data_IF_068535145536
#
_entry.id   IF_068535145536
#
_cell.length_a   1.000
_cell.length_b   1.000
_cell.length_c   1.000
_cell.angle_alpha   90.00
_cell.angle_beta   90.00
_cell.angle_gamma   90.00
#
_symmetry.space_group_name_H-M   'P 1'
#
loop_
_entity.id
_entity.type
_entity.pdbx_description
1 polymer ?
#
# COMPACT_ATOMS: atom_id res chain seq x y z
N UNK A 1 -4.65 -31.07 62.68
CA UNK A 1 -4.39 -31.32 60.39
C UNK A 1 -5.59 -30.56 59.79
N UNK A 2 -5.30 -29.76 59.31
CA UNK A 2 -6.15 -29.29 58.18
C UNK A 2 -5.62 -28.84 57.05
N UNK A 3 -6.71 -29.89 56.20
CA UNK A 3 -6.22 -29.98 54.49
C UNK A 3 -6.59 -28.57 53.96
N UNK A 4 -5.71 -27.97 53.51
CA UNK A 4 -5.99 -27.09 52.56
C UNK A 4 -6.25 -27.83 51.05
N UNK A 5 -7.45 -27.30 50.38
CA UNK A 5 -7.75 -27.87 49.22
C UNK A 5 -7.49 -26.25 48.39
N UNK A 6 -6.86 -27.15 47.25
CA UNK A 6 -6.34 -25.91 46.28
C UNK A 6 -6.97 -25.86 45.13
N UNK A 7 -7.82 -24.94 44.96
CA UNK A 7 -8.67 -24.68 43.39
C UNK A 7 -7.68 -24.86 42.68
N UNK A 8 -7.26 -25.45 41.77
CA UNK A 8 -6.91 -24.87 40.46
C UNK A 8 -7.88 -24.39 39.07
N UNK A 9 -7.59 -23.46 38.90
CA UNK A 9 -8.05 -22.53 38.05
C UNK A 9 -8.02 -22.80 36.57
N UNK A 10 -8.30 -24.01 35.73
CA UNK A 10 -8.11 -24.05 34.81
C UNK A 10 -8.54 -22.79 33.69
N UNK A 11 -7.60 -21.71 33.23
CA UNK A 11 -7.86 -20.94 32.21
C UNK A 11 -7.95 -21.59 30.59
N UNK A 12 -9.06 -21.49 30.38
CA UNK A 12 -9.49 -22.05 28.88
C UNK A 12 -8.81 -21.44 28.16
N UNK A 13 -7.64 -20.97 27.77
CA UNK A 13 -7.55 -20.75 26.35
C UNK A 13 -8.77 -20.76 25.40
N UNK A 14 -9.56 -20.37 25.08
CA UNK A 14 -10.42 -20.43 24.38
C UNK A 14 -9.59 -19.51 22.79
N UNK A 15 -9.08 -20.61 22.26
CA UNK A 15 -8.58 -20.64 20.58
C UNK A 15 -9.26 -20.24 19.62
N UNK A 16 -9.48 -18.46 19.55
CA UNK A 16 -10.68 -17.93 18.33
C UNK A 16 -10.63 -18.75 16.93
N UNK A 17 -11.66 -18.64 16.81
CA UNK A 17 -11.69 -19.31 15.48
C UNK A 17 -11.40 -18.18 14.39
N UNK A 18 -10.22 -18.34 13.78
CA UNK A 18 -10.04 -17.22 12.66
C UNK A 18 -11.36 -16.87 12.29
N UNK A 19 -11.25 -15.38 12.21
CA UNK A 19 -12.30 -14.49 11.18
C UNK A 19 -12.47 -14.96 10.27
N UNK A 20 -13.81 -14.87 9.78
CA UNK A 20 -14.08 -15.52 8.16
C UNK A 20 -13.54 -14.43 7.70
N UNK A 21 -13.11 -14.82 6.70
CA UNK A 21 -12.12 -13.71 5.28
C UNK A 21 -13.03 -12.76 4.85
N UNK A 22 -12.83 -11.89 5.29
CA UNK A 22 -14.43 -10.41 5.17
C UNK A 22 -13.19 -9.91 3.24
N UNK A 23 -12.09 -9.70 3.08
CA UNK A 23 -11.27 -9.58 1.98
C UNK A 23 -11.65 -10.37 0.64
N UNK A 24 -12.33 -9.69 -0.18
CA UNK A 24 -12.43 -10.86 -1.51
C UNK A 24 -11.81 -10.28 -2.77
N UNK A 25 -10.44 -9.61 -2.60
CA UNK A 25 -9.54 -9.48 -3.72
C UNK A 25 -8.69 -7.53 -3.37
N UNK A 26 -8.08 -7.45 -4.54
CA UNK A 26 -7.85 -5.99 -4.31
C UNK A 26 -8.54 -5.10 -5.73
N UNK A 27 -8.89 -4.05 -6.02
CA UNK A 27 -9.30 -3.22 -6.73
C UNK A 27 -8.09 -2.62 -7.04
N UNK A 28 -7.83 -1.38 -6.66
CA UNK A 28 -6.39 -0.39 -7.03
C UNK A 28 -5.43 -0.24 -5.90
N UNK A 29 -4.35 0.20 -5.57
CA UNK A 29 -3.69 0.95 -5.27
C UNK A 29 -3.35 2.47 -5.71
N UNK A 30 -3.82 3.55 -4.88
CA UNK A 30 -4.70 4.72 -4.64
C UNK A 30 -3.28 5.24 -4.59
N UNK A 31 -3.42 6.53 -5.62
CA UNK A 31 -2.24 8.00 -5.27
C UNK A 31 -2.53 8.89 -5.20
N UNK A 32 -2.60 9.96 -4.50
CA UNK A 32 -2.98 11.56 -4.31
C UNK A 32 -1.72 12.16 -5.55
N UNK A 33 -1.89 12.68 -6.81
CA UNK A 33 -1.03 13.80 -7.02
C UNK A 33 -1.63 14.97 -7.04
N UNK A 34 -0.09 16.15 -7.49
CA UNK A 34 -0.65 17.06 -7.41
C UNK A 34 -1.01 17.64 -8.92
N UNK A 35 -0.48 17.13 -9.97
CA UNK A 35 -0.85 17.30 -11.56
C UNK A 35 -1.06 15.29 -12.16
N UNK A 36 -2.08 15.93 -12.39
CA UNK A 36 -2.03 14.24 -12.86
C UNK A 36 -1.57 13.48 -14.34
N UNK A 37 -1.86 15.39 -15.14
CA UNK A 37 -1.03 14.91 -16.42
C UNK A 37 0.07 14.82 -16.40
N UNK A 38 1.07 15.10 -15.58
CA UNK A 38 2.58 15.13 -14.97
C UNK A 38 2.88 13.69 -14.96
N UNK A 39 1.92 13.01 -13.82
CA UNK A 39 2.16 11.93 -13.23
C UNK A 39 1.61 10.57 -14.26
N UNK A 40 0.81 11.27 -15.31
CA UNK A 40 0.03 10.08 -15.83
C UNK A 40 1.27 10.06 -17.10
N UNK A 41 2.18 11.01 -17.86
CA UNK A 41 2.83 11.33 -18.67
C UNK A 41 4.71 10.23 -18.03
N UNK A 42 4.38 10.10 -16.60
CA UNK A 42 5.74 9.83 -16.37
C UNK A 42 5.42 8.27 -16.09
N UNK A 43 3.81 7.37 -15.76
CA UNK A 43 3.82 6.25 -15.58
C UNK A 43 3.77 5.38 -17.07
N UNK A 44 3.59 6.28 -18.15
CA UNK A 44 3.46 6.08 -18.98
C UNK A 44 4.79 5.74 -20.13
N UNK A 45 5.62 7.19 -19.94
CA UNK A 45 6.62 7.40 -20.29
C UNK A 45 7.81 6.30 -19.96
N UNK A 46 7.99 6.78 -18.73
CA UNK A 46 9.05 5.65 -17.72
C UNK A 46 8.91 3.91 -17.87
N UNK A 47 7.55 3.21 -17.56
CA UNK A 47 7.00 2.63 -16.95
C UNK A 47 6.12 1.49 -18.20
N UNK A 48 5.90 2.49 -19.38
CA UNK A 48 5.07 1.64 -20.44
C UNK A 48 3.63 1.10 -19.83
N UNK A 49 3.24 1.70 -18.90
CA UNK A 49 1.77 1.57 -18.41
C UNK A 49 0.79 1.99 -19.36
N UNK A 50 -0.63 1.21 -19.67
CA UNK A 50 -1.45 1.40 -20.50
C UNK A 50 -2.67 1.88 -19.39
N UNK A 51 -2.88 3.24 -20.02
CA UNK A 51 -3.99 3.65 -18.81
C UNK A 51 -5.57 3.18 -19.39
N UNK A 52 -6.73 2.74 -18.69
CA UNK A 52 -7.21 2.17 -18.61
C UNK A 52 -8.56 3.40 -19.45
N UNK A 53 -9.30 3.35 -20.08
CA UNK A 53 -9.90 4.88 -20.76
C UNK A 53 -9.22 6.16 -21.27
N UNK A 54 -10.37 7.12 -20.63
CA UNK A 54 -9.81 8.46 -20.84
C UNK A 54 -9.66 9.22 -19.44
N UNK A 55 -8.76 10.26 -19.62
CA UNK A 55 -9.00 11.50 -18.57
C UNK A 55 -10.37 12.02 -18.55
N UNK A 56 -10.80 12.18 -17.68
CA UNK A 56 -12.10 12.95 -17.47
C UNK A 56 -11.86 14.19 -17.24
N UNK A 57 -12.97 15.34 -17.40
CA UNK A 57 -12.60 16.13 -16.92
C UNK A 57 -13.12 16.68 -15.29
N UNK A 58 -12.48 17.45 -14.13
CA UNK A 58 -12.26 17.71 -12.93
C UNK A 58 -14.43 17.37 -12.31
N UNK A 59 -14.84 16.37 -11.67
CA UNK A 59 -15.87 16.23 -10.86
C UNK A 59 -15.86 16.86 -9.77
N UNK A 60 -16.77 17.84 -9.22
CA UNK A 60 -17.32 17.80 -7.51
C UNK A 60 -18.28 17.28 -6.98
N UNK A 61 -18.92 15.95 -7.51
CA UNK A 61 -19.72 15.04 -7.61
C UNK A 61 -19.38 14.77 -5.63
N UNK A 62 -20.63 15.38 -4.72
CA UNK A 62 -20.46 15.19 -3.48
C UNK A 62 -20.45 13.93 -2.90
N UNK A 63 -21.44 13.16 -3.43
CA UNK A 63 -21.26 11.74 -2.86
C UNK A 63 -19.70 10.94 -2.84
N UNK A 64 -18.73 11.37 -3.90
CA UNK A 64 -17.63 10.93 -4.37
C UNK A 64 -16.93 12.27 -3.30
N UNK A 65 -17.00 13.15 -3.11
CA UNK A 65 -16.36 13.92 -2.00
C UNK A 65 -16.32 13.69 -0.30
N UNK A 66 -17.84 13.15 -0.90
CA UNK A 66 -17.64 12.58 1.03
C UNK A 66 -17.32 11.42 1.34
N UNK A 67 -16.88 10.34 0.20
CA UNK A 67 -16.09 9.26 0.76
C UNK A 67 -14.68 9.73 0.60
N UNK A 68 -14.01 10.70 0.12
CA UNK A 68 -12.95 11.11 0.76
C UNK A 68 -12.71 11.99 1.93
N UNK A 69 -13.50 12.79 1.82
CA UNK A 69 -13.67 13.41 3.55
C UNK A 69 -12.76 14.48 2.70
N UNK A 70 -13.57 15.01 1.88
CA UNK A 70 -12.89 16.33 0.91
C UNK A 70 -13.84 17.18 0.41
N UNK A 71 -14.81 18.00 1.32
CA UNK A 71 -16.17 19.08 0.93
C UNK A 71 -15.32 20.18 0.24
N UNK A 72 -16.01 21.13 -0.86
CA UNK A 72 -15.70 21.97 -1.46
C UNK A 72 -14.91 21.64 -2.44
N UNK A 73 -13.77 20.36 -2.58
CA UNK A 73 -12.79 19.86 -3.85
C UNK A 73 -13.58 19.85 -5.14
N UNK A 74 -13.30 19.89 -5.98
CA UNK A 74 -13.07 19.22 -7.07
C UNK A 74 -11.80 18.00 -7.52
N UNK A 75 -12.23 17.10 -8.33
CA UNK A 75 -11.21 15.98 -8.31
C UNK A 75 -11.68 15.11 -9.70
N UNK A 76 -10.45 14.20 -9.73
CA UNK A 76 -10.63 13.49 -11.43
C UNK A 76 -9.28 12.12 -11.02
N UNK A 77 -9.56 11.65 -11.61
CA UNK A 77 -8.65 9.80 -11.48
C UNK A 77 -8.60 9.23 -12.53
N UNK A 78 -7.12 8.62 -12.90
CA UNK A 78 -6.71 8.36 -14.25
C UNK A 78 -6.58 6.89 -13.12
N UNK A 79 -6.73 5.79 -14.77
CA UNK A 79 -6.63 4.28 -14.14
C UNK A 79 -5.48 3.74 -14.91
N UNK A 80 -4.35 3.14 -14.32
CA UNK A 80 -3.37 2.19 -15.00
C UNK A 80 -3.73 0.58 -14.68
N UNK A 81 -4.21 -0.23 -16.22
CA UNK A 81 -3.62 -1.28 -15.95
C UNK A 81 -2.03 -2.10 -15.26
N UNK A 82 -1.70 -3.02 -14.13
CA UNK A 82 -0.30 -3.11 -14.37
C UNK A 82 -0.63 -4.74 -14.41
N UNK A 83 0.14 -5.10 -15.49
CA UNK A 83 -0.11 -6.22 -16.05
C UNK A 83 0.78 -7.10 -14.74
N UNK A 84 -0.02 -8.70 -14.75
CA UNK A 84 0.21 -9.64 -13.79
C UNK A 84 -0.44 -9.11 -12.33
N UNK A 85 -0.28 -8.09 -11.95
CA UNK A 85 -0.52 -7.92 -10.67
C UNK A 85 -1.85 -8.22 -10.15
N UNK A 86 -2.80 -8.18 -10.65
CA UNK A 86 -3.93 -8.51 -10.14
C UNK A 86 -4.76 -7.06 -9.49
N UNK A 87 -4.20 -6.02 -9.46
CA UNK A 87 -4.70 -4.48 -9.38
C UNK A 87 -4.41 -3.71 -10.39
N UNK A 88 -5.20 -2.76 -10.24
CA UNK A 88 -4.67 -1.09 -11.20
C UNK A 88 -3.91 -0.72 -10.15
N UNK A 89 -3.09 0.65 -10.86
CA UNK A 89 -2.65 2.27 -10.48
C UNK A 89 -3.69 3.06 -10.42
N UNK A 90 -4.32 3.40 -9.31
CA UNK A 90 -5.20 5.05 -9.27
C UNK A 90 -4.76 6.04 -9.49
N UNK A 91 -4.18 7.17 -10.13
CA UNK A 91 -3.87 8.09 -9.40
C UNK A 91 -5.24 9.16 -9.69
N UNK A 92 -4.84 10.21 -8.05
CA UNK A 92 -6.26 11.00 -8.14
C UNK A 92 -6.01 12.26 -7.90
N UNK A 93 -5.96 13.20 -8.94
CA UNK A 93 -5.94 15.02 -8.42
C UNK A 93 -7.12 15.24 -7.78
N UNK A 94 -6.70 15.84 -6.55
CA UNK A 94 -7.95 17.29 -5.99
C UNK A 94 -7.57 18.64 -6.85
N UNK A 95 -8.26 19.39 -6.61
CA UNK A 95 -8.53 20.98 -6.72
C UNK A 95 -9.34 21.71 -5.54
N UNK A 96 -9.01 23.31 -5.45
CA UNK A 96 -10.33 23.56 -5.18
C UNK A 96 -10.45 23.34 -3.52
N UNK A 97 -8.93 22.93 -2.84
CA UNK A 97 -9.03 23.30 -1.43
C UNK A 97 -7.24 23.29 -1.26
N UNK A 98 -6.91 23.83 0.28
CA UNK A 98 -5.53 23.54 0.53
C UNK A 98 -5.20 22.03 0.89
N UNK A 99 -3.81 21.68 0.13
CA UNK A 99 -2.78 20.68 0.16
C UNK A 99 -1.85 20.62 0.30
N UNK A 100 -1.57 19.59 1.21
CA UNK A 100 -0.24 19.45 2.13
C UNK A 100 0.66 17.98 1.57
N UNK A 101 1.46 18.11 -0.01
CA UNK A 101 2.38 17.22 0.19
C UNK A 101 3.32 17.17 1.06
N UNK A 102 3.70 15.77 1.14
CA UNK A 102 5.14 15.54 1.87
C UNK A 102 5.51 13.96 1.10
N UNK A 103 7.12 13.89 1.60
CA UNK A 103 7.91 13.34 1.02
C UNK A 103 8.44 12.60 2.21
N UNK A 104 8.06 11.05 2.86
CA UNK A 104 8.56 10.47 3.70
C UNK A 104 9.87 9.71 3.45
N UNK A 105 10.45 9.46 4.49
CA UNK A 105 11.53 8.23 4.32
C UNK A 105 10.78 6.64 4.16
N UNK A 106 11.61 6.25 3.20
CA UNK A 106 10.81 4.61 3.12
C UNK A 106 10.85 4.06 4.63
N UNK A 107 11.33 4.09 5.85
CA UNK A 107 11.54 3.81 7.11
C UNK A 107 10.81 4.86 8.14
N UNK A 108 9.58 5.68 7.53
CA UNK A 108 8.57 6.13 8.44
C UNK A 108 7.22 5.94 8.22
N UNK A 109 7.03 5.21 9.57
CA UNK A 109 5.53 4.59 10.03
C UNK A 109 4.06 5.05 9.03
N UNK A 110 3.27 4.50 7.98
CA UNK A 110 2.51 5.41 7.19
C UNK A 110 2.99 5.32 5.80
N UNK A 111 4.32 5.82 5.47
CA UNK A 111 4.97 5.66 4.11
C UNK A 111 4.65 4.15 3.61
N UNK A 112 4.15 4.64 2.25
CA UNK A 112 4.40 3.08 1.17
C UNK A 112 4.86 3.23 0.06
N UNK A 113 5.57 2.15 -0.62
CA UNK A 113 5.86 1.69 -2.03
C UNK A 113 5.05 1.12 -2.91
N UNK A 114 5.15 1.58 -3.82
CA UNK A 114 4.81 0.35 -5.09
C UNK A 114 5.80 -0.15 -6.11
N UNK A 115 5.77 -1.22 -5.36
CA UNK A 115 7.21 -2.21 -5.97
C UNK A 115 6.79 -2.85 -7.84
N UNK A 116 7.34 -1.86 -8.37
CA UNK A 116 7.18 -2.56 -9.54
C UNK A 116 8.26 -3.47 -10.67
N UNK A 117 8.12 -4.69 -10.36
CA UNK A 117 9.40 -6.35 -11.18
C UNK A 117 8.55 -5.61 -12.60
N UNK A 118 10.29 -5.23 -12.81
CA UNK A 118 10.23 -4.98 -14.28
C UNK A 118 11.16 -6.52 -15.32
N UNK A 119 11.14 -6.50 -16.26
CA UNK A 119 12.28 -7.24 -17.16
C UNK A 119 13.44 -7.19 -17.05
N UNK A 120 13.52 -5.61 -17.28
CA UNK A 120 15.10 -5.34 -17.56
C UNK A 120 15.62 -3.93 -16.35
N UNK A 121 15.85 -4.14 -15.45
CA UNK A 121 16.34 -2.91 -14.23
C UNK A 121 16.93 -1.82 -14.70
N UNK A 122 18.12 -2.28 -15.49
CA UNK A 122 18.76 -1.15 -15.97
C UNK A 122 18.17 -0.37 -17.03
N UNK A 123 17.82 -0.89 -18.32
CA UNK A 123 16.60 -0.28 -19.09
C UNK A 123 15.71 0.74 -18.22
N UNK A 124 14.76 0.21 -17.34
CA UNK A 124 14.14 1.22 -16.65
C UNK A 124 14.90 2.13 -15.48
N UNK A 125 16.02 1.94 -14.77
CA UNK A 125 16.73 2.57 -14.36
C UNK A 125 16.82 4.22 -15.42
N UNK A 126 17.59 3.78 -17.07
CA UNK A 126 18.13 4.49 -17.62
C UNK A 126 16.65 5.58 -17.96
N UNK A 127 15.50 5.16 -17.97
CA UNK A 127 14.55 5.51 -18.48
C UNK A 127 14.10 6.56 -16.83
N UNK A 128 14.40 6.44 -15.68
CA UNK A 128 13.92 7.20 -14.64
C UNK A 128 15.05 8.46 -14.37
N UNK A 129 16.60 7.88 -14.72
CA UNK A 129 17.50 8.88 -14.80
C UNK A 129 17.40 9.77 -16.30
N UNK A 130 16.53 9.57 -17.27
CA UNK A 130 16.05 10.23 -18.13
C UNK A 130 14.96 11.32 -18.18
N UNK A 131 14.46 10.96 -16.98
CA UNK A 131 12.53 11.60 -16.88
C UNK A 131 13.25 12.33 -15.54
N UNK A 132 14.21 12.59 -15.11
CA UNK A 132 14.94 13.71 -13.82
C UNK A 132 14.49 12.83 -12.17
N UNK A 133 13.82 11.57 -12.33
CA UNK A 133 13.08 11.20 -11.07
C UNK A 133 14.29 10.96 -9.67
N UNK A 134 14.35 11.10 -8.98
CA UNK A 134 15.49 11.12 -8.00
C UNK A 134 15.30 9.88 -7.27
N UNK A 135 16.69 9.56 -7.16
CA UNK A 135 17.03 8.13 -7.03
C UNK A 135 17.68 7.94 -4.95
N UNK A 136 16.37 7.03 -4.27
CA UNK A 136 16.92 6.86 -2.59
C UNK A 136 17.80 6.34 -2.53
N UNK A 137 17.93 5.07 -3.25
CA UNK A 137 18.90 4.04 -3.02
C UNK A 137 20.54 4.53 -2.83
N UNK A 138 21.16 4.61 -1.94
CA UNK A 138 22.38 5.21 -1.38
C UNK A 138 23.64 5.14 -2.60
N UNK A 139 23.72 4.01 -3.34
CA UNK A 139 24.58 4.10 -4.08
C UNK A 139 24.12 4.96 -5.68
N UNK A 140 23.04 5.28 -5.86
CA UNK A 140 22.59 6.17 -6.79
C UNK A 140 22.15 4.73 -7.68
N UNK A 141 22.52 3.36 -7.70
CA UNK A 141 21.87 2.93 -8.42
C UNK A 141 21.19 1.42 -8.30
N UNK A 142 20.88 0.63 -9.23
CA UNK A 142 20.51 -0.57 -8.49
C UNK A 142 21.16 -1.48 -7.78
N UNK A 143 20.83 -1.96 -6.52
CA UNK A 143 21.29 -2.72 -5.25
C UNK A 143 20.99 -3.89 -5.63
N UNK A 144 22.44 -5.02 -5.69
CA UNK A 144 21.72 -6.57 -5.49
C UNK A 144 21.11 -6.88 -4.39
N UNK A 145 20.33 -8.06 -4.10
CA UNK A 145 19.69 -8.28 -2.70
C UNK A 145 20.16 -9.70 -3.10
N UNK A 146 20.29 -10.08 -1.41
CA UNK A 146 20.05 -11.67 -1.35
C UNK A 146 21.40 -12.07 -1.56
N UNK A 147 22.00 -13.43 -1.38
CA UNK A 147 23.21 -14.30 -1.55
C UNK A 147 24.01 -13.87 -2.84
N UNK A 148 25.02 -14.08 -2.64
CA UNK A 148 26.31 -13.72 -3.96
C UNK A 148 25.38 -14.00 -5.21
N UNK A 149 24.87 -15.34 -5.40
CA UNK A 149 24.32 -15.51 -6.62
C UNK A 149 23.17 -15.06 -6.76
N UNK A 150 22.44 -14.19 -5.75
CA UNK A 150 21.08 -13.51 -5.93
C UNK A 150 21.04 -13.03 -7.23
N UNK A 151 19.66 -12.95 -7.64
CA UNK A 151 19.31 -12.32 -9.12
C UNK A 151 18.49 -11.44 -8.86
N UNK A 152 18.44 -10.96 -7.27
CA UNK A 152 17.38 -9.98 -7.26
C UNK A 152 18.30 -8.28 -7.12
N UNK A 153 17.63 -7.58 -8.19
CA UNK A 153 18.25 -6.13 -8.05
C UNK A 153 17.43 -5.26 -7.92
N UNK A 154 17.20 -3.97 -7.48
CA UNK A 154 16.53 -3.07 -6.74
C UNK A 154 16.91 -1.74 -6.91
N UNK A 155 16.16 -0.67 -7.20
CA UNK A 155 16.29 0.76 -6.78
C UNK A 155 15.15 1.49 -6.55
N UNK A 156 15.01 2.12 -5.72
CA UNK A 156 14.40 2.89 -5.10
C UNK A 156 14.71 4.18 -5.72
N UNK A 157 13.19 5.16 -6.02
CA UNK A 157 12.71 6.57 -6.52
C UNK A 157 11.59 6.81 -6.20
N UNK A 158 11.48 7.96 -6.90
CA UNK A 158 10.22 8.91 -6.54
C UNK A 158 9.47 9.34 -7.53
N UNK A 159 7.92 9.09 -7.85
CA UNK A 159 7.60 10.03 -8.87
C UNK A 159 7.71 11.43 -8.64
N UNK A 160 7.15 12.16 -9.34
CA UNK A 160 6.94 13.40 -9.54
C UNK A 160 6.47 14.05 -8.25
N UNK A 161 5.26 13.44 -7.74
CA UNK A 161 4.37 13.50 -6.51
C UNK A 161 5.13 13.20 -5.34
N UNK A 162 6.76 12.95 -5.45
CA UNK A 162 7.40 12.24 -4.30
C UNK A 162 7.24 10.27 -3.13
N UNK A 163 5.57 10.02 -4.52
CA UNK A 163 5.76 8.83 -3.82
C UNK A 163 7.01 7.88 -4.23
N UNK A 164 6.86 6.62 -2.95
CA UNK A 164 8.35 5.99 -3.39
C UNK A 164 7.79 4.90 -3.95
N UNK A 165 8.54 4.67 -5.23
CA UNK A 165 8.64 3.36 -5.92
C UNK A 165 9.63 2.68 -6.17
N UNK A 166 9.70 0.98 -5.39
CA UNK A 166 10.50 0.40 -5.70
C UNK A 166 10.44 -0.20 -7.18
N UNK A 167 11.49 -0.54 -7.95
CA UNK A 167 11.88 -0.98 -9.45
C UNK A 167 12.59 -2.14 -9.06
N UNK A 168 12.10 -3.10 -9.44
CA UNK A 168 12.86 -4.56 -9.11
C UNK A 168 12.86 -5.23 -9.97
N UNK A 169 14.02 -5.84 -10.50
CA UNK A 169 14.22 -7.36 -11.48
C UNK A 169 14.63 -8.35 -10.71
N UNK A 170 13.71 -9.74 -10.59
CA UNK A 170 14.22 -11.04 -10.21
C UNK A 170 13.87 -12.39 -10.72
N UNK A 171 15.43 -12.46 -11.29
CA UNK A 171 15.64 -13.89 -12.17
C UNK A 171 15.22 -15.08 -11.79
N UNK A 172 15.00 -16.15 -12.43
CA UNK A 172 14.43 -16.07 -13.93
C UNK A 172 13.57 -15.58 -14.02
N UNK A 173 13.16 -14.84 -14.71
CA UNK A 173 12.04 -14.26 -15.24
C UNK A 173 10.85 -15.45 -15.90
N UNK A 174 9.86 -15.30 -15.67
CA UNK A 174 8.74 -16.15 -16.06
C UNK A 174 8.79 -16.59 -17.48
N UNK A 175 8.64 -17.37 -18.40
CA UNK A 175 8.16 -17.80 -19.53
C UNK A 175 7.18 -16.82 -19.79
N UNK A 176 5.83 -17.28 -19.23
CA UNK A 176 4.67 -16.51 -19.46
C UNK A 176 4.47 -15.44 -18.91
N UNK A 177 5.47 -14.78 -18.44
CA UNK A 177 5.39 -13.33 -17.81
C UNK A 177 4.75 -11.99 -18.90
N UNK A 178 3.86 -11.14 -18.62
CA UNK A 178 3.78 -9.93 -19.41
C UNK A 178 4.30 -9.67 -20.49
N UNK A 179 4.03 -9.63 -21.70
CA UNK A 179 5.30 -8.75 -22.42
C UNK A 179 5.23 -7.37 -22.27
N UNK A 180 6.39 -6.32 -22.16
CA UNK A 180 6.80 -4.98 -21.93
C UNK A 180 7.95 -4.78 -20.50
N UNK A 181 7.74 -3.80 -19.99
CA UNK A 181 9.14 -3.41 -19.38
C UNK A 181 8.49 -3.58 -17.55
N UNK A 182 6.74 -3.55 -17.37
CA UNK A 182 6.51 -3.99 -15.79
C UNK A 182 5.77 -5.15 -16.17
N UNK A 183 6.04 -6.36 -15.87
CA UNK A 183 5.70 -7.87 -15.56
C UNK A 183 4.60 -8.28 -14.56
N UNK A 184 4.72 -7.26 -13.20
CA UNK A 184 3.86 -7.20 -12.30
C UNK A 184 4.15 -6.11 -10.79
N UNK A 185 3.64 -6.30 -10.12
CA UNK A 185 3.68 -5.20 -9.15
C UNK A 185 2.68 -5.44 -7.45
N UNK A 186 3.44 -4.99 -6.02
CA UNK A 186 3.25 -5.57 -5.24
C UNK A 186 3.25 -4.23 -4.51
N UNK A 187 2.94 -4.00 -3.46
CA UNK A 187 2.91 -2.98 -2.29
C UNK A 187 3.90 -3.13 -1.18
N UNK A 188 4.51 -2.02 -0.71
CA UNK A 188 5.27 -1.94 0.57
C UNK A 188 4.17 -0.87 1.57
N UNK A 189 4.47 -1.32 3.01
CA UNK A 189 3.47 -0.38 3.68
C UNK A 189 4.50 -0.54 4.87
N UNK A 190 5.29 1.06 5.47
CA UNK A 190 6.30 0.86 6.35
C UNK A 190 4.91 0.89 7.65
N UNK A 191 5.42 0.49 8.73
CA UNK A 191 4.33 0.44 9.92
C UNK A 191 5.37 0.51 11.05
N UNK A 192 4.48 0.83 12.27
CA UNK A 192 5.33 1.75 13.20
C UNK A 192 5.56 0.38 14.46
N UNK A 193 4.72 -0.56 14.33
CA UNK A 193 4.14 -1.79 14.83
C UNK A 193 3.48 -3.06 14.58
N UNK A 194 4.64 -4.34 13.96
CA UNK A 194 4.25 -4.97 13.27
C UNK A 194 2.84 -5.62 13.83
N UNK A 195 2.59 -6.06 15.29
CA UNK A 195 1.88 -6.65 16.19
C UNK A 195 0.58 -5.90 15.42
N UNK A 196 0.19 -5.03 15.91
CA UNK A 196 -0.78 -3.80 15.92
C UNK A 196 -1.54 -3.82 14.23
N UNK A 197 0.09 -4.04 13.40
CA UNK A 197 -0.68 -3.85 12.14
C UNK A 197 -1.13 -5.46 11.66
N UNK A 198 -0.64 -6.29 12.18
CA UNK A 198 -1.36 -7.86 11.77
C UNK A 198 -2.84 -7.85 12.45
N UNK A 199 -2.69 -7.43 13.87
CA UNK A 199 -4.45 -7.62 14.52
C UNK A 199 -5.06 -6.82 13.61
N UNK A 200 -4.91 -6.00 12.80
CA UNK A 200 -5.95 -5.26 11.82
C UNK A 200 -5.83 -6.10 10.57
N UNK A 201 -4.66 -6.18 9.63
CA UNK A 201 -4.92 -7.55 8.37
C UNK A 201 -5.27 -8.64 8.54
N UNK A 202 -4.63 -9.34 9.54
CA UNK A 202 -4.96 -11.04 10.03
C UNK A 202 -7.07 -10.40 10.68
N UNK A 203 -6.29 -10.26 11.90
CA UNK A 203 -8.05 -9.92 13.03
C UNK A 203 -8.94 -9.58 12.58
N UNK A 204 -8.61 -8.46 11.53
CA UNK A 204 -9.94 -7.54 11.44
C UNK A 204 -10.53 -7.86 9.50
N UNK A 205 -9.36 -7.75 8.61
CA UNK A 205 -9.50 -8.11 7.67
C UNK A 205 -9.70 -9.71 6.75
N UNK A 206 -9.22 -10.40 7.87
CA UNK A 206 -8.96 -11.77 7.84
C UNK A 206 -7.67 -12.32 6.82
N UNK A 207 -7.00 -11.24 6.50
CA UNK A 207 -5.97 -11.65 5.19
C UNK A 207 -4.81 -12.43 5.87
N UNK A 208 -4.59 -13.53 5.53
CA UNK A 208 -3.31 -14.75 5.67
C UNK A 208 -2.19 -13.83 5.42
N UNK A 209 -1.47 -12.99 6.65
CA UNK A 209 0.21 -12.31 6.44
C UNK A 209 0.64 -13.75 7.27
N UNK A 210 2.10 -13.86 6.97
CA UNK A 210 2.98 -14.41 7.53
C UNK A 210 3.80 -13.29 8.02
N UNK A 211 3.99 -13.27 9.32
CA UNK A 211 4.79 -12.32 9.97
C UNK A 211 6.41 -12.84 10.07
N UNK A 212 7.29 -11.62 9.83
CA UNK A 212 8.39 -11.62 9.65
C UNK A 212 9.10 -12.12 10.85
N UNK A 213 10.26 -13.38 11.24
CA UNK A 213 10.94 -14.28 11.99
C UNK A 213 11.51 -12.88 13.33
N UNK A 214 12.64 -11.78 12.73
CA UNK A 214 13.57 -11.09 13.61
C UNK A 214 13.74 -9.79 12.70
N UNK A 215 14.24 -8.81 13.59
CA UNK A 215 15.16 -7.66 12.91
C UNK A 215 16.42 -8.36 12.23
N UNK A 216 16.77 -7.57 11.19
CA UNK A 216 17.89 -8.06 10.33
C UNK A 216 18.76 -6.40 9.97
N UNK A 217 19.78 -6.26 10.39
CA UNK A 217 20.59 -4.94 9.42
C UNK A 217 21.23 -5.34 8.15
N UNK A 218 20.76 -6.04 7.12
CA UNK A 218 21.10 -6.39 5.96
C UNK A 218 21.23 -4.76 5.37
N UNK A 219 22.58 -5.03 5.30
CA UNK A 219 23.40 -3.91 4.39
C UNK A 219 22.91 -3.51 2.64
N UNK A 220 22.35 -4.15 2.40
CA UNK A 220 21.62 -4.21 1.13
C UNK A 220 20.12 -3.51 1.11
N UNK A 221 19.82 -4.36 1.95
CA UNK A 221 18.06 -3.77 2.32
C UNK A 221 18.54 -2.35 2.67
N UNK A 222 18.94 -1.91 3.43
CA UNK A 222 19.38 -0.85 4.12
C UNK A 222 19.80 0.70 3.18
N UNK A 223 20.80 0.27 1.86
CA UNK A 223 21.47 0.49 1.08
C UNK A 223 20.45 0.98 0.09
N UNK A 224 19.39 -0.04 -0.39
CA UNK A 224 17.69 -0.06 -1.21
C UNK A 224 17.43 1.10 -1.09
N UNK A 225 17.05 0.82 0.22
CA UNK A 225 15.84 2.07 1.05
C UNK A 225 16.35 3.45 1.24
N UNK A 226 17.49 3.55 1.02
CA UNK A 226 18.38 5.05 1.56
C UNK A 226 18.80 5.10 2.62
N UNK A 227 18.27 4.59 3.68
CA UNK A 227 19.04 4.41 5.11
C UNK A 227 20.37 3.67 5.22
N UNK A 228 21.05 4.39 6.15
CA UNK A 228 22.15 4.34 6.53
C UNK A 228 23.22 2.98 8.05
N UNK A 229 21.46 3.09 8.49
CA UNK A 229 21.65 2.40 9.54
C UNK A 229 20.54 2.04 9.78
N UNK A 230 20.33 0.98 10.86
CA UNK A 230 19.05 0.18 11.40
C UNK A 230 18.95 -0.90 10.86
N UNK A 231 17.66 -1.56 11.72
CA UNK A 231 17.30 -2.50 11.54
C UNK A 231 16.04 -2.95 10.86
N UNK A 232 15.61 -3.88 9.93
CA UNK A 232 14.45 -4.02 9.37
C UNK A 232 13.44 -5.35 9.73
N UNK A 233 12.44 -5.64 9.78
CA UNK A 233 11.58 -6.62 9.88
C UNK A 233 10.60 -6.53 9.28
N UNK A 234 10.44 -7.40 8.12
CA UNK A 234 9.78 -7.62 6.88
C UNK A 234 8.47 -8.63 7.09
N UNK A 235 7.08 -8.66 6.54
CA UNK A 235 5.98 -9.23 7.00
C UNK A 235 5.60 -9.20 5.41
N UNK A 236 4.67 -10.63 4.88
CA UNK A 236 4.07 -10.63 3.79
C UNK A 236 2.91 -11.26 3.80
N UNK A 237 1.94 -11.03 2.82
CA UNK A 237 0.85 -11.92 2.73
C UNK A 237 0.50 -11.76 1.19
N UNK A 238 -0.69 -12.24 0.68
CA UNK A 238 -1.13 -11.92 -0.38
C UNK A 238 -2.86 -11.72 -0.45
N UNK A 239 -3.20 -10.59 -0.70
CA UNK A 239 -4.72 -10.04 -0.79
C UNK A 239 -5.37 -11.07 -0.79
N UNK A 240 -6.63 -11.86 -0.56
CA UNK A 240 -7.53 -12.92 -0.71
C UNK A 240 -8.28 -12.75 -2.16
N UNK A 241 -8.38 -13.52 -2.82
CA UNK A 241 -9.41 -13.26 -3.72
C UNK A 241 -8.67 -13.24 -5.17
N UNK A 242 -7.16 -12.24 -5.24
CA UNK A 242 -6.06 -11.75 -6.11
C UNK A 242 -4.99 -12.63 -5.97
N UNK A 243 -3.99 -11.80 -6.80
CA UNK A 243 -2.54 -12.60 -6.84
C UNK A 243 -2.06 -11.07 -6.34
N UNK A 244 -2.56 -10.06 -5.85
CA UNK A 244 -1.67 -9.34 -5.36
C UNK A 244 -1.27 -9.07 -3.91
N UNK A 245 0.31 -8.91 -3.78
CA UNK A 245 1.28 -9.29 -2.56
C UNK A 245 1.40 -7.65 -2.05
N UNK A 246 1.25 -7.63 -0.50
CA UNK A 246 1.14 -6.64 0.23
C UNK A 246 2.60 -7.56 1.19
N UNK A 247 3.49 -6.45 1.33
CA UNK A 247 4.77 -6.33 2.50
C UNK A 247 4.53 -5.41 3.60
N UNK A 248 5.12 -5.58 4.76
CA UNK A 248 4.91 -4.69 5.92
C UNK A 248 6.48 -4.73 6.62
N UNK A 249 7.15 -3.92 6.54
CA UNK A 249 8.27 -3.13 7.18
C UNK A 249 8.17 -2.09 8.34
N UNK A 250 8.67 -2.87 9.42
CA UNK A 250 9.32 -2.21 10.95
C UNK A 250 10.20 -1.82 10.18
N UNK A 251 10.93 -0.91 10.80
CA UNK A 251 12.42 -0.56 10.87
C UNK A 251 12.23 0.20 12.89
N UNK A 252 13.79 -0.79 12.84
CA UNK A 252 14.05 0.24 14.27
C UNK A 252 15.63 0.96 14.29
N UNK A 253 16.02 1.15 14.97
CA UNK A 253 17.48 1.96 15.53
C UNK A 253 17.87 2.57 14.23
N UNK A 254 16.88 3.40 14.28
CA UNK A 254 16.61 4.65 13.05
C UNK A 254 15.74 5.63 13.52
N UNK A 255 16.14 6.73 13.27
CA UNK A 255 15.04 7.74 13.27
C UNK A 255 13.71 7.56 13.07
N UNK A 256 12.28 7.17 13.35
CA UNK A 256 11.42 7.45 12.32
C UNK A 256 10.35 8.38 12.31
N UNK A 257 9.52 9.22 11.63
CA UNK A 257 8.65 10.59 11.75
C UNK A 257 7.39 9.39 11.35
N UNK A 258 6.03 9.69 12.54
CA UNK A 258 4.82 9.08 11.61
C UNK A 258 4.49 9.75 10.23
N UNK A 259 4.24 9.56 9.34
CA UNK A 259 3.82 9.56 8.20
C UNK A 259 2.48 9.41 8.15
N UNK A 260 1.66 10.64 8.12
CA UNK A 260 -0.03 10.95 7.72
C UNK A 260 -0.37 11.51 6.83
N UNK A 261 -0.98 11.60 5.97
CA UNK A 261 -1.62 12.38 4.67
C UNK A 261 -3.66 12.33 5.02
N UNK A 262 -4.15 13.37 4.46
CA UNK A 262 -5.21 13.14 3.90
C UNK A 262 -5.45 12.26 2.90
N UNK A 263 -6.70 12.06 2.22
CA UNK A 263 -6.46 11.51 1.46
C UNK A 263 -6.55 12.64 -0.19
N UNK A 264 -6.92 13.67 -0.02
CA UNK A 264 -6.63 14.65 -1.06
C UNK A 264 -4.88 15.41 -1.33
N UNK A 265 -4.05 14.81 -0.08
CA UNK A 265 -2.93 15.65 -0.32
C UNK A 265 -1.93 15.21 -1.24
N UNK A 266 -1.26 15.44 -2.13
CA UNK A 266 -0.41 14.89 -2.94
C UNK A 266 0.69 13.99 -2.64
N UNK A 267 0.78 12.59 -2.84
CA UNK A 267 1.71 11.49 -1.87
C UNK A 267 0.94 11.12 -0.90
N UNK A 268 -0.49 11.07 -0.76
CA UNK A 268 -1.13 10.02 -0.47
C UNK A 268 -1.35 8.62 -0.44
N UNK A 269 -1.17 7.43 0.06
CA UNK A 269 -1.46 6.40 -0.42
C UNK A 269 -2.92 5.89 -0.02
N UNK A 270 -3.06 5.34 -0.85
CA UNK A 270 -4.37 4.43 -0.04
C UNK A 270 -4.38 3.11 -0.64
N UNK A 271 -5.40 2.16 -0.02
CA UNK A 271 -5.64 0.45 -0.75
C UNK A 271 -6.80 0.69 -0.83
N UNK A 272 -7.44 -0.18 -1.90
CA UNK A 272 -8.79 -0.46 -2.72
C UNK A 272 -8.88 -1.75 -2.37
N UNK A 273 -9.71 -2.08 -1.94
CA UNK A 273 -10.42 -3.62 -1.51
C UNK A 273 -11.63 -3.73 -1.42
N UNK A 274 -11.79 -5.19 -1.92
CA UNK A 274 -13.10 -5.91 -2.34
C UNK A 274 -13.03 -6.41 -1.30
N UNK A 275 -14.91 -5.98 -0.70
CA UNK A 275 -15.26 -6.94 0.63
C UNK A 275 -16.79 -7.70 0.16
N UNK A 276 -16.61 -9.12 1.00
CA UNK A 276 -17.93 -9.41 0.94
C UNK A 276 -19.11 -9.21 2.02
N UNK A 277 -18.79 -8.34 2.75
CA UNK A 277 -19.62 -7.93 4.11
C UNK A 277 -19.48 -6.65 4.22
N UNK A 278 -19.69 -5.63 3.86
CA UNK A 278 -19.66 -4.06 3.95
C UNK A 278 -20.25 -4.03 5.82
N UNK A 279 -20.96 -4.13 5.88
CA UNK A 279 -21.80 -3.73 6.93
C UNK A 279 -21.52 -4.34 8.33
N UNK A 280 -21.06 -5.28 8.67
CA UNK A 280 -20.65 -6.62 9.35
C UNK A 280 -18.90 -5.85 9.70
N UNK A 281 -18.35 -6.06 8.46
CA UNK A 281 -16.65 -5.29 8.32
C UNK A 281 -16.38 -4.22 8.97
N UNK A 282 -17.73 -3.27 8.75
CA UNK A 282 -17.99 -1.62 9.14
C UNK A 282 -17.99 -1.61 10.77
N UNK A 283 -19.20 -2.25 11.29
CA UNK A 283 -19.33 -2.76 12.96
C UNK A 283 -18.15 -2.85 13.54
N UNK A 284 -17.13 -4.22 12.87
CA UNK A 284 -16.22 -4.69 13.86
C UNK A 284 -15.27 -3.72 13.53
N UNK A 285 -15.12 -2.75 12.72
CA UNK A 285 -14.08 -1.63 12.67
C UNK A 285 -14.32 -0.33 13.81
N UNK A 286 -15.33 -0.34 13.93
CA UNK A 286 -16.22 0.76 14.65
C UNK A 286 -15.83 0.08 16.19
N UNK A 287 -15.87 -0.72 16.73
CA UNK A 287 -16.06 -1.61 17.40
C UNK A 287 -14.62 -1.72 18.07
N UNK A 288 -13.31 -1.88 17.47
CA UNK A 288 -12.04 -1.34 17.88
C UNK A 288 -12.25 -0.14 17.84
N UNK A 289 -12.91 0.52 17.75
CA UNK A 289 -12.18 2.00 17.82
C UNK A 289 -11.30 2.36 16.24
N UNK A 290 -11.23 2.42 15.23
CA UNK A 290 -10.57 2.21 14.64
C UNK A 290 -11.27 3.68 13.60
N UNK A 291 -10.49 4.52 13.02
CA UNK A 291 -11.10 5.67 12.50
C UNK A 291 -11.89 5.48 11.11
N UNK A 292 -12.95 6.45 10.69
CA UNK A 292 -13.92 5.88 9.36
C UNK A 292 -12.94 7.18 8.79
N UNK A 293 -12.80 7.21 7.96
CA UNK A 293 -12.51 8.67 7.32
C UNK A 293 -13.82 8.78 5.93
N UNK A 294 -14.33 8.55 5.96
CA UNK A 294 -15.81 8.69 4.70
C UNK A 294 -16.41 9.66 5.80
N UNK A 295 -17.26 10.75 5.45
CA UNK A 295 -18.07 11.78 6.05
C UNK A 295 -18.98 10.93 6.92
N UNK A 296 -19.60 11.50 8.04
CA UNK A 296 -20.72 10.82 8.78
C UNK A 296 -20.54 9.06 8.84
N UNK A 297 -19.25 8.74 8.88
CA UNK A 297 -18.66 7.23 8.87
C UNK A 297 -19.24 6.21 8.81
N UNK A 298 -20.32 6.34 7.41
CA UNK A 298 -21.37 5.59 6.66
C UNK A 298 -20.60 5.50 5.54
N UNK A 299 -21.44 4.21 4.82
CA UNK A 299 -20.66 3.87 3.34
C UNK A 299 -21.52 4.20 2.50
N UNK A 300 -21.15 5.00 1.44
CA UNK A 300 -22.03 5.75 0.37
C UNK A 300 -22.23 5.26 -0.68
N UNK A 301 -22.92 5.67 -1.50
CA UNK A 301 -23.63 4.36 -2.72
C UNK A 301 -23.19 4.92 -3.76
N UNK A 302 -22.45 4.47 -4.89
CA UNK A 302 -21.48 4.95 -5.91
C UNK A 302 -22.49 3.59 -7.00
N UNK A 303 -23.61 3.58 -6.86
CA UNK A 303 -24.37 2.87 -8.33
C UNK A 303 -24.08 1.28 -8.18
N UNK A 304 -22.82 1.25 -8.16
CA UNK A 304 -22.64 -0.06 -8.96
C UNK A 304 -21.48 -0.81 -7.78
N UNK A 305 -21.87 0.13 -6.29
CA UNK A 305 -21.22 -0.63 -5.43
C UNK A 305 -21.06 0.29 -4.15
N UNK A 306 -21.15 -0.10 -2.72
CA UNK A 306 -21.08 0.62 -1.59
C UNK A 306 -19.68 0.99 -0.91
N UNK A 307 -19.04 1.92 -0.87
CA UNK A 307 -17.79 2.07 -0.50
C UNK A 307 -17.48 3.25 0.84
N UNK A 308 -16.46 3.12 1.45
CA UNK A 308 -16.16 3.68 2.76
C UNK A 308 -14.63 3.73 2.83
N UNK A 309 -14.12 4.73 3.22
CA UNK A 309 -12.67 4.76 3.61
C UNK A 309 -12.72 4.64 5.00
N UNK A 310 -11.11 4.28 5.77
CA UNK A 310 -11.54 4.08 6.87
C UNK A 310 -9.36 4.27 6.96
N UNK A 311 -8.76 4.20 8.54
CA UNK A 311 -7.69 4.63 8.47
C UNK A 311 -6.74 2.97 9.01
N UNK A 312 -5.94 2.85 8.59
CA UNK A 312 -5.01 1.64 9.04
C UNK A 312 -4.57 2.21 10.44
N UNK A 313 -3.38 1.08 11.44
CA UNK A 313 -2.97 1.82 12.50
C UNK A 313 -2.00 2.10 12.23
N UNK A 314 -1.36 2.69 10.84
CA UNK A 314 -0.39 3.42 10.92
C UNK A 314 -0.73 4.50 10.03
N UNK A 315 -1.76 4.96 9.91
CA UNK A 315 -2.92 5.81 9.24
C UNK A 315 -2.82 6.22 7.94
N UNK A 316 -2.83 5.02 6.98
CA UNK A 316 -2.83 4.77 5.54
C UNK A 316 -4.16 4.27 5.07
N UNK A 317 -4.56 5.08 4.22
CA UNK A 317 -6.07 5.01 4.19
C UNK A 317 -6.92 3.84 3.41
N UNK A 318 -6.87 2.84 3.79
CA UNK A 318 -8.01 1.65 2.98
C UNK A 318 -9.87 2.01 2.93
N UNK A 319 -9.80 2.27 0.93
CA UNK A 319 -11.23 2.05 0.56
C UNK A 319 -11.61 0.51 0.66
N UNK A 320 -12.75 0.44 1.18
CA UNK A 320 -13.49 -1.22 1.37
C UNK A 320 -14.83 -1.02 0.36
N UNK A 321 -14.84 -1.83 -0.82
CA UNK A 321 -15.48 -1.81 -1.70
C UNK A 321 -16.42 -2.99 -1.58
N UNK A 322 -18.30 -3.32 -1.52
CA UNK A 322 -18.35 -4.11 -1.62
C UNK A 322 -19.90 -3.55 -2.41
N UNK A 323 -19.44 -4.53 -3.93
CA UNK A 323 -20.48 -4.32 -5.09
C UNK A 323 -21.39 -4.30 -4.60
N UNK A 324 -22.66 -3.83 -5.43
CA UNK A 324 -23.83 -3.97 -5.32
C UNK A 324 -24.19 -4.89 -6.12
N UNK A 325 -25.49 -6.14 -6.07
CA UNK A 325 -25.83 -6.86 -6.90
C UNK A 325 -26.99 -6.41 -8.36
#
# INVERSE_FOLDING_TARGET
MRILAGLLVYSAIFAQSPAPVQVAGMQNFIHSVANLEKSVAFYRDVFGLELNGELRPASANPTVLGLVNAPGAKFRAATFKIPGAGFGLELTEFTGIDRNPAQPNHWDPGAADLALRVRDVDAAFAALKKAGAPIISLPGAPVKIGPPTGKIRSVFTRDPDGYILEVIQADPIAADAPAGMVITASMGLTVGDTEKTLAFYRGILGMDIKAGAAFGGNKAILDMVGASSGEVKQSAGTVPGSTARIEFYEFKDIRRTPFRLRIPDPGSPALSLRVNDLDSLLKHIKEAGMKVITSGAEPVNLGASRNVFIEDPNGVAVELIQRTK
#
